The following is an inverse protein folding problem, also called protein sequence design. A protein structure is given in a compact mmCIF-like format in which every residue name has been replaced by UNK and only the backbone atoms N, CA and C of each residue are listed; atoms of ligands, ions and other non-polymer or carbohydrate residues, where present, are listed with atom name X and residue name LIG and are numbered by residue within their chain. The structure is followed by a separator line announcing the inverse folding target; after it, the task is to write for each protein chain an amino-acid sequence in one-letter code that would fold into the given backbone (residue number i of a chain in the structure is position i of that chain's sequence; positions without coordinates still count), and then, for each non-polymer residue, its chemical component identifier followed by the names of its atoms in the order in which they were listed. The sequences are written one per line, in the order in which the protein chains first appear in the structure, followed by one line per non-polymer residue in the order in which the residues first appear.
data_IF_116517425070
#
_entry.id   IF_116517425070
#
_cell.length_a   1.000
_cell.length_b   1.000
_cell.length_c   1.000
_cell.angle_alpha   90.00
_cell.angle_beta   90.00
_cell.angle_gamma   90.00
#
_symmetry.space_group_name_H-M   'P 1'
#
loop_
_entity.id
_entity.type
_entity.pdbx_description
1 polymer ?
#
# COMPACT_ATOMS: atom_id res chain seq x y z
N UNK A 1 25.84 -11.15 11.90
CA UNK A 1 25.79 -9.39 12.02
C UNK A 1 24.65 -9.29 12.13
N UNK A 2 23.40 -8.60 13.34
CA UNK A 2 22.22 -7.95 12.33
C UNK A 2 22.69 -6.72 12.41
N UNK A 3 22.68 -6.25 10.86
CA UNK A 3 22.12 -4.68 10.78
C UNK A 3 21.54 -4.20 11.70
N UNK A 4 21.93 -3.50 12.69
CA UNK A 4 21.34 -2.09 13.45
C UNK A 4 21.06 -1.28 11.99
N UNK A 5 19.65 -1.42 12.52
CA UNK A 5 19.20 -0.02 11.81
C UNK A 5 19.50 1.31 12.26
N UNK A 6 20.06 1.90 10.83
CA UNK A 6 20.76 3.14 11.38
C UNK A 6 19.65 3.99 12.42
N UNK A 7 20.34 5.06 12.76
CA UNK A 7 19.31 6.12 12.86
C UNK A 7 18.43 6.96 11.89
N UNK A 8 18.91 6.74 10.80
CA UNK A 8 18.60 7.32 9.94
C UNK A 8 16.88 6.49 9.03
N UNK A 9 17.21 5.01 9.11
CA UNK A 9 16.75 4.21 8.65
C UNK A 9 15.31 4.28 9.52
N UNK A 10 15.39 4.52 10.81
CA UNK A 10 14.27 4.78 11.90
C UNK A 10 13.34 5.85 11.78
N UNK A 11 13.93 6.88 11.71
CA UNK A 11 13.50 8.21 10.74
C UNK A 11 13.29 8.35 10.11
N UNK A 12 13.40 7.64 8.88
CA UNK A 12 12.10 7.37 7.68
C UNK A 12 10.87 6.13 7.99
N UNK A 13 11.53 5.36 9.15
CA UNK A 13 10.41 4.45 9.09
C UNK A 13 9.25 5.07 10.17
N UNK A 14 9.52 6.42 10.95
CA UNK A 14 9.02 6.67 11.61
C UNK A 14 8.06 7.51 10.78
N UNK A 15 8.51 8.35 9.88
CA UNK A 15 8.18 9.27 8.96
C UNK A 15 7.08 8.74 8.03
N UNK A 16 7.19 7.80 7.04
CA UNK A 16 6.55 6.62 6.24
C UNK A 16 5.07 6.42 7.56
N UNK A 17 5.32 5.85 8.50
CA UNK A 17 4.17 5.57 9.45
C UNK A 17 3.01 6.57 9.90
N UNK A 18 3.88 7.80 9.94
CA UNK A 18 3.13 8.82 10.18
C UNK A 18 2.80 9.56 9.25
N UNK A 19 3.11 9.42 7.67
CA UNK A 19 2.61 10.00 6.68
C UNK A 19 1.13 9.57 6.09
N UNK A 20 1.71 7.68 6.19
CA UNK A 20 0.36 6.51 6.02
C UNK A 20 -0.53 7.03 7.17
N UNK A 21 -0.57 7.05 7.86
CA UNK A 21 -1.77 7.76 9.04
C UNK A 21 -2.54 9.03 8.94
N UNK A 22 -1.60 9.96 8.61
CA UNK A 22 -2.37 11.37 8.18
C UNK A 22 -2.60 11.43 6.78
N UNK A 23 -2.51 10.67 5.99
CA UNK A 23 -2.78 10.51 4.42
C UNK A 23 -3.98 9.93 4.38
N UNK A 24 -4.96 9.77 5.69
CA UNK A 24 -6.20 8.72 5.42
C UNK A 24 -7.25 9.51 4.46
N UNK A 25 -8.06 8.61 3.88
CA UNK A 25 -9.22 9.21 3.25
C UNK A 25 -8.85 8.89 1.62
N UNK A 26 -10.08 8.49 1.25
CA UNK A 26 -10.21 7.80 -0.19
C UNK A 26 -10.22 9.27 -1.31
N UNK A 27 -10.13 10.48 -0.71
CA UNK A 27 -9.90 11.49 -1.39
C UNK A 27 -8.62 12.21 -0.93
N UNK A 28 -7.61 11.81 -0.52
CA UNK A 28 -6.28 12.37 -0.19
C UNK A 28 -5.53 11.73 -0.94
N UNK A 29 -4.20 12.71 -1.68
CA UNK A 29 -3.80 12.60 -2.40
C UNK A 29 -2.92 11.30 -2.36
N UNK A 30 -2.37 10.22 -2.75
CA UNK A 30 -1.45 9.50 -2.73
C UNK A 30 -0.18 9.57 -2.48
N UNK A 31 0.16 10.39 -1.87
CA UNK A 31 2.16 10.95 -2.00
C UNK A 31 2.58 9.95 -1.33
N UNK A 32 2.00 9.26 -0.14
CA UNK A 32 2.83 7.67 0.46
C UNK A 32 3.53 6.65 -0.31
N UNK A 33 2.77 6.60 -1.83
CA UNK A 33 2.64 5.75 -2.52
C UNK A 33 4.15 6.09 -3.03
N UNK A 34 4.39 7.33 -3.95
CA UNK A 34 5.48 7.67 -4.37
C UNK A 34 6.15 7.78 -3.72
N UNK A 35 6.11 8.29 -2.15
CA UNK A 35 7.37 7.81 -1.74
C UNK A 35 7.88 6.66 -1.21
N UNK A 36 6.89 5.96 -0.62
CA UNK A 36 7.21 4.34 -0.68
C UNK A 36 8.10 3.91 -2.21
N UNK A 37 7.24 4.52 -2.80
CA UNK A 37 8.75 3.75 -4.29
C UNK A 37 9.44 4.29 -4.19
N UNK A 38 9.58 5.91 -4.24
CA UNK A 38 11.44 6.51 -4.35
C UNK A 38 11.97 6.17 -3.72
N UNK A 39 11.64 5.46 -1.90
CA UNK A 39 12.76 5.15 -0.64
C UNK A 39 13.03 3.62 -0.69
N UNK A 40 11.83 2.66 -1.48
CA UNK A 40 12.52 1.48 -2.00
C UNK A 40 13.20 1.32 -2.99
N UNK A 41 14.28 2.15 -3.65
CA UNK A 41 15.46 2.34 -4.50
C UNK A 41 16.45 3.11 -3.62
N UNK A 42 16.18 3.80 -2.20
CA UNK A 42 17.16 4.82 -1.70
C UNK A 42 17.36 4.56 -0.52
N UNK A 43 16.67 3.30 0.38
CA UNK A 43 17.23 3.03 1.90
C UNK A 43 16.56 1.53 2.03
N UNK A 44 17.55 0.32 3.18
CA UNK A 44 16.79 -0.73 2.96
C UNK A 44 16.34 -1.12 4.27
N UNK A 45 14.90 -0.09 4.42
CA UNK A 45 14.30 -0.28 5.68
C UNK A 45 12.85 -0.79 4.95
N UNK A 46 11.96 -1.14 3.61
CA UNK A 46 11.12 -1.29 3.42
C UNK A 46 10.11 -2.13 4.37
N UNK A 47 11.34 -3.49 4.67
CA UNK A 47 11.01 -4.51 5.25
C UNK A 47 10.00 -4.12 6.29
N UNK A 48 11.07 -3.45 7.45
CA UNK A 48 10.62 -2.84 8.76
C UNK A 48 9.20 -2.17 8.68
N UNK A 49 8.96 -0.95 7.26
CA UNK A 49 7.87 -0.33 6.87
C UNK A 49 6.57 -1.36 6.44
N UNK A 50 6.82 -2.24 5.36
CA UNK A 50 6.25 -3.40 5.08
C UNK A 50 5.80 -3.87 6.08
N UNK A 51 6.04 -4.37 7.26
CA UNK A 51 5.46 -5.42 8.40
C UNK A 51 4.69 -4.69 9.06
N UNK A 52 5.30 -3.49 9.28
CA UNK A 52 4.47 -2.30 10.44
C UNK A 52 3.24 -1.67 9.69
N UNK A 53 2.99 -1.40 8.20
CA UNK A 53 2.22 -1.13 7.72
C UNK A 53 1.29 -2.15 7.72
N UNK A 54 1.42 -3.37 6.93
CA UNK A 54 0.55 -4.46 7.02
C UNK A 54 -0.14 -5.04 8.76
N UNK A 55 0.32 -4.68 10.00
CA UNK A 55 -0.45 -4.76 10.79
C UNK A 55 -1.52 -4.15 10.88
N UNK A 56 -1.55 -3.23 10.12
CA UNK A 56 -3.53 -2.48 9.88
C UNK A 56 -3.99 -2.02 11.30
N UNK A 57 -3.17 -1.43 12.14
CA UNK A 57 -3.38 -1.00 13.67
C UNK A 57 -3.98 -0.04 13.65
N UNK A 58 -4.00 0.73 12.55
CA UNK A 58 -4.95 2.42 12.10
C UNK A 58 -5.75 2.54 11.12
N UNK A 59 -6.44 3.21 11.26
CA UNK A 59 -7.28 3.25 10.11
C UNK A 59 -6.99 3.96 8.98
N UNK A 60 -5.72 4.92 9.15
CA UNK A 60 -4.96 5.19 8.26
C UNK A 60 -3.67 4.07 7.00
N UNK A 61 -3.35 3.28 8.22
CA UNK A 61 -2.99 1.77 7.20
C UNK A 61 -3.74 1.39 6.50
N UNK A 62 -4.99 0.77 6.94
CA UNK A 62 -6.28 0.39 6.65
C UNK A 62 -6.95 0.73 5.09
N UNK A 63 -6.64 2.03 5.18
CA UNK A 63 -6.95 2.99 4.29
C UNK A 63 -5.93 2.73 2.98
N UNK A 64 -4.79 2.92 3.25
CA UNK A 64 -3.38 2.97 2.42
C UNK A 64 -3.51 1.57 1.67
N UNK A 65 -3.73 0.24 2.50
CA UNK A 65 -4.01 -0.88 2.70
C UNK A 65 -5.23 -1.56 1.28
N UNK A 66 -6.22 -0.27 1.42
CA UNK A 66 -7.03 -0.44 0.68
C UNK A 66 -6.95 -0.12 -1.18
N UNK A 67 -6.37 1.68 -0.98
CA UNK A 67 -5.94 2.61 -1.92
C UNK A 67 -5.20 1.14 -2.90
N UNK A 68 -3.80 0.25 -2.03
CA UNK A 68 -2.77 -0.27 -2.80
C UNK A 68 -3.87 -1.12 -3.66
N UNK A 69 -4.65 -2.01 -2.49
CA UNK A 69 -5.47 -2.80 -3.45
C UNK A 69 -5.99 -2.52 -4.79
N UNK A 70 -6.52 -1.34 -4.44
CA UNK A 70 -7.23 -0.86 -5.64
C UNK A 70 -6.48 -0.45 -7.07
N UNK A 71 -5.17 0.00 -6.57
CA UNK A 71 -4.38 -0.21 -8.00
C UNK A 71 -4.10 -1.59 -8.41
N UNK A 72 -4.44 -2.98 -7.49
CA UNK A 72 -4.29 -4.03 -8.43
C UNK A 72 -5.36 -4.10 -9.47
N UNK A 73 -6.84 -3.74 -8.63
CA UNK A 73 -7.86 -4.64 -8.93
C UNK A 73 -8.97 -3.73 -10.14
N UNK A 74 -8.46 -2.27 -9.97
CA UNK A 74 -9.39 -1.59 -11.05
C UNK A 74 -8.33 -1.33 -11.85
N UNK A 75 -8.60 -0.65 -13.43
CA UNK A 75 -8.33 -0.51 -14.16
C UNK A 75 -8.70 1.27 -14.29
N UNK A 76 -7.14 1.85 -14.74
CA UNK A 76 -7.65 3.65 -14.35
C UNK A 76 -9.05 4.15 -14.33
N UNK A 77 -9.32 3.61 -15.28
CA UNK A 77 -10.75 4.30 -15.91
C UNK A 77 -11.63 4.13 -15.19
N UNK A 78 -11.85 3.11 -14.53
CA UNK A 78 -13.22 2.72 -13.29
C UNK A 78 -12.90 2.64 -12.15
N UNK A 79 -11.31 3.25 -11.66
CA UNK A 79 -11.18 2.83 -10.37
C UNK A 79 -12.23 3.59 -9.43
N UNK A 80 -12.68 3.47 -8.65
CA UNK A 80 -14.02 3.82 -7.88
C UNK A 80 -12.94 5.71 -6.65
N UNK A 81 -11.74 5.08 -6.80
CA UNK A 81 -10.89 6.13 -6.32
C UNK A 81 -10.55 7.16 -6.79
N UNK A 82 -10.69 7.55 -7.97
CA UNK A 82 -10.24 8.40 -8.94
C UNK A 82 -11.52 8.44 -10.15
N UNK A 83 -12.54 9.17 -10.02
CA UNK A 83 -13.34 9.43 -10.95
C UNK A 83 -13.18 10.68 -11.91
N UNK A 84 -12.95 10.78 -12.60
CA UNK A 84 -12.35 11.23 -14.38
C UNK A 84 -11.22 12.59 -13.50
N UNK A 85 -9.87 12.42 -14.38
CA UNK A 85 -9.35 13.13 -14.71
C UNK A 85 -7.63 13.32 -13.75
N UNK A 86 -8.09 12.40 -12.75
CA UNK A 86 -6.76 12.17 -11.88
C UNK A 86 -6.02 11.57 -12.40
N UNK A 87 -4.59 12.52 -12.98
CA UNK A 87 -2.69 11.95 -13.48
C UNK A 87 -2.14 11.34 -12.06
N UNK A 88 -2.91 10.46 -11.26
CA UNK A 88 -2.03 9.79 -10.03
C UNK A 88 -2.22 8.64 -9.99
N UNK A 89 -2.78 7.59 -11.46
CA UNK A 89 -2.12 6.46 -11.17
C UNK A 89 -0.91 5.70 -11.27
N UNK A 90 -0.32 5.33 -10.56
CA UNK A 90 0.90 4.79 -10.74
C UNK A 90 1.04 3.09 -10.29
N UNK A 91 1.64 2.36 -11.18
CA UNK A 91 1.42 0.85 -10.61
C UNK A 91 2.05 1.26 -9.08
N UNK A 92 1.23 -0.01 -8.58
CA UNK A 92 2.01 -0.30 -7.24
C UNK A 92 3.20 -0.71 -6.64
N UNK A 93 4.06 -0.65 -7.42
CA UNK A 93 5.74 -1.05 -7.76
C UNK A 93 5.80 -0.84 -8.72
N UNK A 94 7.17 0.02 -8.81
CA UNK A 94 8.46 0.43 -9.59
C UNK A 94 7.91 1.22 -10.71
N UNK A 95 6.88 2.64 -9.84
CA UNK A 95 6.44 3.61 -10.44
C UNK A 95 7.50 4.58 -10.96
N UNK A 96 8.79 4.33 -10.71
CA UNK A 96 9.88 5.63 -10.48
C UNK A 96 11.20 4.95 -11.62
N UNK A 97 11.68 6.08 -11.88
CA UNK A 97 13.09 5.76 -13.13
C UNK A 97 13.97 5.25 -12.54
N UNK A 98 14.57 5.35 -10.90
CA UNK A 98 15.28 4.39 -10.23
C UNK A 98 14.87 2.86 -9.87
N UNK A 99 15.72 1.84 -10.32
CA UNK A 99 15.62 0.36 -9.87
C UNK A 99 15.56 0.74 -7.84
N UNK A 100 14.46 -0.56 -7.84
CA UNK A 100 14.69 -1.03 -6.13
C UNK A 100 15.58 -1.95 -6.08
N UNK A 101 15.83 -1.47 -4.66
CA UNK A 101 17.38 -1.98 -4.23
C UNK A 101 17.01 -3.44 -4.24
N UNK A 102 17.70 -4.51 -4.27
CA UNK A 102 18.16 -6.00 -4.92
C UNK A 102 16.88 -6.81 -3.22
N UNK A 103 17.61 -6.00 -2.69
CA UNK A 103 17.11 -6.58 -0.99
C UNK A 103 16.37 -6.30 -0.54
N UNK A 104 15.30 -5.01 -1.26
CA UNK A 104 14.04 -4.74 -0.73
C UNK A 104 13.34 -5.32 -1.75
N UNK A 105 12.96 -5.09 -3.11
CA UNK A 105 12.38 -6.22 -4.15
C UNK A 105 12.83 -7.03 -4.33
N UNK A 106 13.67 -8.06 -3.63
CA UNK A 106 13.54 -9.93 -3.68
C UNK A 106 12.94 -9.63 -2.05
N UNK A 107 12.81 -9.11 -1.21
CA UNK A 107 12.03 -9.15 0.01
C UNK A 107 10.18 -8.53 -0.43
N UNK A 108 10.13 -8.13 -1.43
CA UNK A 108 8.39 -7.61 -1.51
C UNK A 108 8.11 -9.01 -2.06
N UNK A 109 8.86 -9.19 -3.85
CA UNK A 109 8.49 -10.33 -4.25
C UNK A 109 8.09 -11.90 -3.22
N UNK A 110 8.36 -11.85 -1.90
CA UNK A 110 8.15 -12.93 -1.58
C UNK A 110 7.68 -12.79 -0.55
N UNK A 111 6.59 -11.63 -0.38
CA UNK A 111 5.46 -10.96 0.33
C UNK A 111 4.01 -10.84 0.11
N UNK A 112 4.36 -10.42 -1.44
CA UNK A 112 3.26 -10.02 -2.20
C UNK A 112 2.58 -11.33 -2.35
N UNK A 113 1.58 -11.91 -1.96
CA UNK A 113 0.66 -13.27 -2.69
C UNK A 113 -0.49 -12.63 -2.64
N UNK A 114 -1.51 -13.34 -3.35
CA UNK A 114 -2.86 -12.77 -3.31
C UNK A 114 -3.65 -13.49 -2.12
N UNK A 115 -3.23 -14.38 -1.72
CA UNK A 115 -3.58 -14.40 0.14
C UNK A 115 -3.29 -13.31 0.92
N UNK A 116 -1.93 -12.80 0.74
CA UNK A 116 -1.69 -11.79 1.41
C UNK A 116 -2.70 -10.43 1.54
N UNK A 117 -3.00 -10.06 -0.03
CA UNK A 117 -3.54 -8.45 -0.59
C UNK A 117 -4.77 -9.19 0.13
N UNK A 118 -5.45 -10.24 0.01
CA UNK A 118 -6.95 -10.87 0.22
C UNK A 118 -7.30 -10.14 2.13
N UNK A 119 -6.65 -11.23 2.39
CA UNK A 119 -6.62 -11.39 3.83
C UNK A 119 -6.37 -9.83 4.32
N UNK A 120 -5.33 -9.07 4.37
CA UNK A 120 -5.24 -7.83 4.34
C UNK A 120 -6.27 -6.92 4.05
N UNK A 121 -7.18 -6.85 3.04
CA UNK A 121 -8.21 -5.98 2.62
C UNK A 121 -9.22 -6.56 3.20
N UNK A 122 -9.11 -8.05 3.61
CA UNK A 122 -10.87 -7.82 4.71
C UNK A 122 -10.51 -7.53 6.24
N UNK A 123 -9.20 -7.32 6.28
CA UNK A 123 -8.96 -6.95 8.02
C UNK A 123 -8.72 -5.11 8.11
N UNK A 124 -9.11 -4.63 6.53
CA UNK A 124 -8.74 -3.08 6.20
C UNK A 124 -9.93 -2.94 6.61
N UNK A 125 -10.65 -3.62 5.63
CA UNK A 125 -12.44 -3.58 5.72
C UNK A 125 -13.25 -3.60 7.08
N UNK A 126 -12.79 -4.21 7.90
CA UNK A 126 -13.24 -4.56 9.04
C UNK A 126 -13.04 -3.85 10.43
N UNK A 127 -11.57 -3.19 10.04
CA UNK A 127 -11.07 -2.12 11.04
C UNK A 127 -11.71 -0.40 10.71
N UNK A 128 -12.18 -0.56 9.58
CA UNK A 128 -12.91 0.71 8.82
C UNK A 128 -14.66 0.69 9.06
N UNK A 129 -14.69 -0.10 9.63
CA UNK A 129 -16.25 -0.10 9.76
C UNK A 129 -17.43 0.36 10.20
N UNK A 130 -16.50 1.34 11.51
CA UNK A 130 -17.05 2.22 11.90
C UNK A 130 -16.49 3.83 11.75
N UNK A 131 -15.96 3.81 10.70
CA UNK A 131 -14.85 4.80 9.93
C UNK A 131 -15.54 5.72 8.86
N UNK A 132 -15.33 6.79 8.45
CA UNK A 132 -15.98 7.28 6.99
C UNK A 132 -15.76 6.64 5.53
N UNK A 133 -14.92 5.91 5.85
CA UNK A 133 -14.43 4.99 4.83
C UNK A 133 -15.21 3.62 4.42
N UNK A 134 -15.82 3.25 5.54
CA UNK A 134 -16.64 1.90 5.39
C UNK A 134 -17.08 1.27 4.51
N UNK A 135 -18.20 2.45 3.72
CA UNK A 135 -19.08 1.63 2.24
C UNK A 135 -18.05 1.52 1.21
N UNK A 136 -16.67 2.25 0.89
CA UNK A 136 -16.02 2.09 0.04
C UNK A 136 -15.22 1.15 0.47
N UNK A 137 -14.53 1.38 1.79
CA UNK A 137 -13.91 -0.18 2.08
C UNK A 137 -14.51 -1.50 1.88
N UNK A 138 -15.97 -1.46 2.44
CA UNK A 138 -16.48 -2.55 1.91
C UNK A 138 -16.46 -3.15 0.43
N UNK A 139 -16.67 -2.12 -0.44
CA UNK A 139 -16.81 -2.19 -1.89
C UNK A 139 -15.67 -2.88 -2.52
N UNK A 140 -14.18 -2.32 -2.00
CA UNK A 140 -12.95 -2.62 -2.34
C UNK A 140 -13.02 -4.20 -1.81
N UNK A 141 -13.41 -4.47 -0.68
CA UNK A 141 -13.02 -5.70 -0.23
C UNK A 141 -14.12 -7.14 -1.09
N UNK A 142 -14.94 -6.56 -1.13
CA UNK A 142 -15.66 -7.30 -2.01
C UNK A 142 -15.14 -7.35 -3.32
N UNK A 143 -14.58 -6.21 -4.51
CA UNK A 143 -14.15 -6.19 -5.42
C UNK A 143 -12.87 -7.33 -5.92
N UNK A 144 -11.97 -7.26 -5.03
CA UNK A 144 -10.94 -7.79 -4.55
C UNK A 144 -10.86 -9.22 -4.55
N UNK A 145 -11.77 -9.49 -3.68
CA UNK A 145 -12.03 -11.27 -3.78
C UNK A 145 -12.63 -11.73 -4.99
N UNK A 146 -13.79 -11.05 -5.75
CA UNK A 146 -13.66 -10.91 -7.61
C UNK A 146 -12.87 -10.83 -8.63
N UNK A 147 -11.74 -10.30 -7.53
CA UNK A 147 -10.84 -9.85 -8.90
C UNK A 147 -8.99 -11.27 -8.02
N UNK A 148 -9.44 -11.80 -7.73
CA UNK A 148 -7.98 -12.67 -7.21
C UNK A 148 -6.93 -12.85 -8.22
N UNK A 149 -7.66 -13.26 -9.38
CA UNK A 149 -6.88 -13.84 -10.43
C UNK A 149 -6.27 -12.35 -11.10
N UNK A 150 -6.81 -11.05 -11.38
CA UNK A 150 -6.15 -10.32 -11.89
C UNK A 150 -5.12 -9.86 -10.78
N UNK A 151 -5.03 -9.71 -9.45
CA UNK A 151 -3.88 -9.97 -8.45
C UNK A 151 -2.65 -10.11 -8.46
N UNK A 152 -3.10 -11.70 -8.98
CA UNK A 152 -2.46 -12.99 -8.99
C UNK A 152 -1.10 -12.47 -10.08
N UNK A 153 -1.99 -11.57 -11.44
CA UNK A 153 -1.27 -11.27 -12.89
C UNK A 153 -0.58 -9.88 -12.40
N UNK A 154 -0.55 -9.38 -10.92
CA UNK A 154 0.25 -8.23 -11.35
C UNK A 154 0.96 -7.68 -10.13
N UNK A 155 0.93 -8.45 -9.33
CA UNK A 155 2.42 -8.97 -8.29
C UNK A 155 3.18 -9.89 -8.67
#
# INVERSE_FOLDING_TARGET
MPLSVSRYGIFLLETMLTRINHERGFNSPLTWLDTFNVLGGIAPFIRSLWNQWWLLDTPGKAVCALQYAAHLIYPVEVNPLWPEGSWQWQPPLGATEEPWLENNLAFLTRQLTPEMILDGVQKAAAMLRDEPESAMATRISRDALAAQDVIAIQI
#
